data_IF_830925004605
#
_entry.id   IF_830925004605
#
_cell.length_a   1.000
_cell.length_b   1.000
_cell.length_c   1.000
_cell.angle_alpha   90.00
_cell.angle_beta   90.00
_cell.angle_gamma   90.00
#
_symmetry.space_group_name_H-M   'P 1'
#
loop_
_entity.id
_entity.type
_entity.pdbx_description
1 polymer ?
#
# COMPACT_ATOMS: atom_id res chain seq x y z
N UNK A 1 23.14 1.15 -5.63
CA UNK A 1 23.64 0.99 -4.36
C UNK A 1 21.87 0.93 -4.27
N UNK A 2 21.20 -0.23 -3.80
CA UNK A 2 19.75 -0.06 -3.49
C UNK A 2 19.34 0.99 -2.50
N UNK A 3 17.93 1.75 -3.55
CA UNK A 3 17.45 2.65 -2.64
C UNK A 3 16.56 1.96 -1.99
N UNK A 4 15.77 0.90 -2.17
CA UNK A 4 14.48 0.50 -1.17
C UNK A 4 15.19 -0.58 -0.69
N UNK A 5 14.70 -0.84 1.08
CA UNK A 5 14.88 -1.73 1.52
C UNK A 5 13.81 -2.41 2.64
N UNK A 6 13.38 -4.03 2.70
CA UNK A 6 12.38 -4.26 3.07
C UNK A 6 12.37 -3.96 4.51
N UNK A 7 11.50 -3.51 5.16
CA UNK A 7 11.27 -3.26 6.69
C UNK A 7 11.11 -4.27 7.41
N UNK A 8 11.59 -4.26 8.68
CA UNK A 8 11.40 -5.66 9.07
C UNK A 8 9.93 -5.30 9.87
N UNK A 9 8.90 -6.52 10.22
CA UNK A 9 7.50 -6.34 10.13
C UNK A 9 7.57 -6.14 11.88
N UNK A 10 6.77 -5.23 12.61
CA UNK A 10 6.55 -4.69 14.28
C UNK A 10 6.17 -5.56 15.05
N UNK A 11 5.81 -6.81 14.47
CA UNK A 11 5.33 -8.02 15.87
C UNK A 11 6.27 -9.28 14.99
N UNK A 12 6.19 -10.35 15.54
CA UNK A 12 6.39 -11.59 15.23
C UNK A 12 5.25 -12.40 14.31
N UNK A 13 5.76 -13.12 13.53
CA UNK A 13 4.99 -13.74 12.17
C UNK A 13 3.71 -14.31 12.82
N UNK A 14 3.93 -14.90 13.94
CA UNK A 14 2.60 -15.62 14.63
C UNK A 14 1.75 -14.83 15.75
N UNK A 15 1.60 -13.51 15.54
CA UNK A 15 1.56 -12.14 16.57
C UNK A 15 -0.01 -12.08 16.00
N UNK A 16 0.05 -12.88 14.89
CA UNK A 16 -1.74 -12.53 14.28
C UNK A 16 -1.99 -14.32 14.03
N UNK A 17 -1.83 -15.18 14.72
CA UNK A 17 -2.70 -16.38 15.13
C UNK A 17 -3.92 -16.18 15.84
N UNK A 18 -4.91 -17.26 15.71
CA UNK A 18 -5.26 -18.09 14.84
C UNK A 18 -5.53 -17.38 13.34
N UNK A 19 -5.72 -15.92 13.29
CA UNK A 19 -6.19 -15.36 12.39
C UNK A 19 -5.74 -15.32 10.61
N UNK A 20 -4.24 -15.44 11.10
CA UNK A 20 -3.60 -15.11 10.20
C UNK A 20 -2.30 -15.78 10.57
N UNK A 21 -1.50 -17.44 10.13
CA UNK A 21 -0.84 -18.25 10.27
C UNK A 21 0.50 -17.65 10.09
N UNK A 22 1.71 -17.86 10.95
CA UNK A 22 2.92 -17.24 11.11
C UNK A 22 3.48 -17.69 10.06
N UNK A 23 3.25 -18.89 9.18
CA UNK A 23 3.78 -19.36 7.99
C UNK A 23 3.08 -18.10 6.71
N UNK A 24 2.32 -18.05 6.90
CA UNK A 24 1.47 -17.03 6.02
C UNK A 24 1.98 -15.86 6.33
N UNK A 25 2.32 -15.13 6.83
CA UNK A 25 3.05 -13.82 7.33
C UNK A 25 4.49 -14.44 6.77
N UNK A 26 5.45 -14.98 7.62
CA UNK A 26 6.91 -14.69 6.76
C UNK A 26 6.50 -14.91 5.43
N UNK A 27 5.99 -15.35 4.45
CA UNK A 27 5.65 -15.60 2.66
C UNK A 27 5.36 -14.32 2.54
N UNK A 28 3.93 -13.71 3.01
CA UNK A 28 4.11 -12.51 2.37
C UNK A 28 4.85 -11.64 2.74
N UNK A 29 5.55 -11.40 4.06
CA UNK A 29 6.38 -10.41 4.20
C UNK A 29 8.01 -11.00 3.36
N UNK A 30 8.45 -11.99 3.36
CA UNK A 30 10.22 -12.32 3.40
C UNK A 30 9.95 -12.93 1.76
N UNK A 31 8.74 -12.81 1.17
CA UNK A 31 8.90 -13.28 -0.25
C UNK A 31 8.23 -12.29 -1.12
N UNK A 32 6.80 -11.99 -1.01
CA UNK A 32 5.90 -11.02 -1.66
C UNK A 32 6.16 -9.72 -1.72
N UNK A 33 6.45 -9.22 -0.58
CA UNK A 33 6.50 -7.89 -0.34
C UNK A 33 8.59 -7.72 -0.70
N UNK A 34 9.21 -8.66 -0.40
CA UNK A 34 10.60 -8.58 -0.92
C UNK A 34 10.98 -8.87 -2.45
N UNK A 35 9.77 -9.10 -2.74
CA UNK A 35 10.07 -9.48 -4.19
C UNK A 35 9.30 -7.47 -5.25
N UNK A 36 8.90 -7.17 -4.60
CA UNK A 36 8.28 -5.68 -4.58
C UNK A 36 9.66 -4.89 -4.55
N UNK A 37 10.08 -5.07 -3.55
CA UNK A 37 11.53 -4.02 -3.24
C UNK A 37 12.57 -4.05 -4.10
N UNK A 38 13.09 -5.68 -4.51
CA UNK A 38 13.84 -6.12 -5.52
C UNK A 38 13.46 -5.50 -6.99
N UNK A 39 12.28 -5.59 -7.59
CA UNK A 39 11.65 -5.14 -8.69
C UNK A 39 11.89 -3.62 -8.59
N UNK A 40 11.62 -2.67 -7.32
CA UNK A 40 11.62 -1.12 -7.38
C UNK A 40 13.25 -0.78 -7.45
N UNK A 41 13.65 -1.56 -7.26
CA UNK A 41 15.37 -1.42 -6.92
C UNK A 41 16.02 -1.60 -8.47
N UNK A 42 15.74 -2.94 -9.05
CA UNK A 42 15.95 -3.29 -10.68
C UNK A 42 15.14 -2.21 -11.54
N UNK A 43 14.14 -1.90 -11.72
CA UNK A 43 13.32 -0.89 -12.33
C UNK A 43 14.22 0.67 -12.29
N UNK A 44 14.62 0.82 -11.23
CA UNK A 44 15.75 2.15 -10.94
C UNK A 44 17.10 2.48 -11.36
N UNK A 45 17.65 0.94 -11.31
CA UNK A 45 18.67 -0.03 -12.15
C UNK A 45 19.09 0.59 -13.41
N UNK A 46 17.53 0.13 -14.28
CA UNK A 46 17.40 0.05 -15.54
C UNK A 46 16.55 1.37 -16.02
N UNK A 47 16.21 2.39 -15.13
CA UNK A 47 16.19 3.24 -15.79
C UNK A 47 17.57 4.55 -15.67
N UNK A 48 18.41 4.38 -14.94
CA UNK A 48 19.70 4.42 -14.53
C UNK A 48 20.48 4.25 -16.09
N UNK A 49 20.46 2.95 -16.27
CA UNK A 49 21.83 2.50 -17.59
C UNK A 49 20.99 2.96 -18.69
N UNK A 50 19.43 2.90 -18.93
CA UNK A 50 19.06 3.70 -20.54
C UNK A 50 19.69 5.25 -20.01
N UNK A 51 19.23 6.06 -19.30
CA UNK A 51 19.83 7.42 -19.33
C UNK A 51 21.71 7.35 -19.64
N UNK A 52 22.20 6.64 -19.07
CA UNK A 52 23.63 6.41 -19.20
C UNK A 52 23.61 6.22 -21.05
N UNK A 53 23.50 5.29 -21.26
CA UNK A 53 23.42 4.63 -22.94
C UNK A 53 22.86 5.34 -23.60
N UNK A 54 22.08 6.47 -23.15
CA UNK A 54 21.07 7.21 -24.13
C UNK A 54 19.91 6.00 -25.13
N UNK A 55 20.29 4.59 -24.70
CA UNK A 55 18.86 4.08 -24.97
C UNK A 55 17.57 3.76 -24.40
N UNK A 56 16.86 4.85 -25.09
CA UNK A 56 15.48 5.29 -24.18
C UNK A 56 14.25 4.02 -24.64
N UNK A 57 14.44 3.00 -25.33
CA UNK A 57 13.82 2.41 -26.24
C UNK A 57 12.81 1.51 -25.60
N UNK A 58 13.33 1.05 -24.22
CA UNK A 58 12.54 0.71 -23.07
C UNK A 58 12.14 1.46 -21.99
N UNK A 59 12.78 2.27 -22.07
CA UNK A 59 12.37 3.61 -20.67
C UNK A 59 10.72 3.53 -20.11
N UNK A 60 9.91 2.88 -21.08
CA UNK A 60 8.62 3.34 -20.88
C UNK A 60 8.20 1.92 -20.32
N UNK A 61 8.39 0.60 -19.96
CA UNK A 61 8.62 -0.16 -19.48
C UNK A 61 9.10 -0.27 -18.19
N UNK A 62 10.18 0.17 -17.91
CA UNK A 62 10.91 0.50 -16.80
C UNK A 62 10.35 1.54 -15.65
N UNK A 63 9.54 2.36 -16.15
CA UNK A 63 8.33 3.21 -15.68
C UNK A 63 7.28 2.58 -15.06
N UNK A 64 7.03 1.81 -16.00
CA UNK A 64 5.71 0.85 -16.12
C UNK A 64 6.07 0.25 -14.38
N UNK A 65 7.17 -1.01 -14.58
CA UNK A 65 7.63 -1.58 -13.40
C UNK A 65 7.71 -1.09 -12.56
N UNK A 66 8.52 0.16 -12.34
CA UNK A 66 8.67 1.39 -11.04
C UNK A 66 7.51 1.41 -10.32
N UNK A 67 6.20 1.79 -11.30
CA UNK A 67 4.96 2.32 -10.49
C UNK A 67 4.99 1.05 -9.84
N UNK A 68 4.69 -0.28 -10.43
CA UNK A 68 3.65 -1.34 -10.35
C UNK A 68 4.98 -2.02 -8.41
N UNK A 69 6.30 -1.63 -8.73
CA UNK A 69 6.41 -2.41 -7.83
C UNK A 69 6.86 -1.75 -6.35
N UNK A 70 7.18 -0.23 -6.58
CA UNK A 70 7.28 0.56 -6.03
C UNK A 70 5.54 0.67 -5.39
N UNK A 71 4.63 0.86 -5.77
CA UNK A 71 3.28 0.61 -5.80
C UNK A 71 3.20 -0.63 -4.36
N UNK A 72 3.30 -1.75 -5.35
CA UNK A 72 3.33 -3.07 -4.07
C UNK A 72 4.22 -3.08 -2.94
N UNK A 73 5.79 -1.89 -2.80
CA UNK A 73 6.35 -2.04 -1.89
C UNK A 73 5.60 -0.73 -0.80
N UNK A 74 5.02 0.38 -1.36
CA UNK A 74 4.23 1.33 -0.46
C UNK A 74 3.14 0.67 0.29
N UNK A 75 2.42 -0.45 -0.60
CA UNK A 75 0.65 -0.58 0.18
C UNK A 75 1.42 -1.43 1.19
N UNK A 76 2.03 -2.35 1.03
CA UNK A 76 2.57 -3.47 1.82
C UNK A 76 3.25 -3.26 3.11
N UNK A 77 4.15 -2.16 3.04
CA UNK A 77 4.28 -1.16 4.30
C UNK A 77 3.83 -0.34 5.31
N UNK A 78 2.72 0.21 4.92
CA UNK A 78 1.30 0.33 5.45
C UNK A 78 0.49 -0.31 5.64
N UNK A 79 0.23 -1.91 5.05
CA UNK A 79 -0.36 -2.65 5.62
C UNK A 79 -0.03 -3.33 6.71
N UNK A 80 1.44 -3.75 7.09
CA UNK A 80 2.06 -4.09 8.18
C UNK A 80 1.67 -3.36 9.67
N UNK A 81 1.61 -2.22 8.83
CA UNK A 81 1.16 -1.37 10.63
C UNK A 81 -0.24 -1.56 10.72
N UNK A 82 -1.09 -1.34 10.01
CA UNK A 82 -2.34 -1.35 9.73
C UNK A 82 -3.03 -2.60 10.62
N UNK A 83 -1.76 -3.95 11.11
CA UNK A 83 -2.45 -5.21 11.40
C UNK A 83 -1.67 -5.00 13.08
N UNK A 84 -2.31 -5.51 14.05
CA UNK A 84 -2.31 -5.63 15.44
C UNK A 84 -2.53 -6.96 15.67
N UNK A 85 -2.12 -7.80 16.93
CA UNK A 85 -2.66 -8.70 17.55
C UNK A 85 -3.80 -8.32 18.80
N UNK A 86 -3.50 -6.82 18.95
CA UNK A 86 -4.14 -5.83 19.88
C UNK A 86 -4.65 -4.70 18.98
N UNK A 87 -5.36 -5.08 17.83
CA UNK A 87 -6.12 -3.82 17.16
C UNK A 87 -7.36 -4.13 17.20
N UNK A 88 -8.30 -3.12 16.73
CA UNK A 88 -10.14 -3.02 16.38
C UNK A 88 -9.92 -1.52 17.41
N UNK A 89 -11.52 -1.29 17.41
CA UNK A 89 -12.27 -0.42 18.15
C UNK A 89 -12.21 1.08 16.97
N UNK A 90 -12.76 2.01 17.67
CA UNK A 90 -13.08 2.97 16.60
C UNK A 90 -11.77 4.21 17.08
N UNK A 91 -11.08 4.61 16.11
CA UNK A 91 -10.31 5.87 15.90
C UNK A 91 -10.43 7.26 17.17
N UNK A 92 -9.54 7.77 17.31
CA UNK A 92 -9.89 8.38 18.51
C UNK A 92 -9.14 9.92 17.81
N UNK A 93 -9.37 10.64 18.88
CA UNK A 93 -8.70 12.17 18.02
C UNK A 93 -8.89 12.39 16.75
N UNK A 94 -7.86 13.42 16.33
CA UNK A 94 -8.07 13.96 14.80
C UNK A 94 -8.75 13.28 14.07
N UNK A 95 -8.45 12.05 13.96
CA UNK A 95 -8.98 10.84 12.87
C UNK A 95 -9.88 10.28 13.10
N UNK A 96 -10.60 10.52 14.14
CA UNK A 96 -12.08 10.12 14.03
C UNK A 96 -13.00 11.31 14.09
N UNK A 97 -12.39 12.57 14.50
CA UNK A 97 -13.47 13.77 13.29
C UNK A 97 -13.31 14.02 12.15
N UNK A 98 -11.78 13.67 11.78
CA UNK A 98 -12.05 13.80 10.32
C UNK A 98 -13.22 12.61 9.55
N UNK A 99 -13.33 11.64 9.99
CA UNK A 99 -13.84 10.26 9.54
C UNK A 99 -15.19 11.19 9.88
N UNK A 100 -15.71 11.58 10.81
CA UNK A 100 -17.05 11.74 11.14
C UNK A 100 -17.74 13.14 10.43
N UNK A 101 -16.63 13.89 10.27
CA UNK A 101 -17.04 15.03 9.54
C UNK A 101 -16.85 14.32 7.65
N UNK A 102 -16.61 13.70 7.52
CA UNK A 102 -16.13 13.12 5.69
C UNK A 102 -16.90 12.04 5.50
N UNK A 103 -17.76 11.34 7.00
CA UNK A 103 -18.26 9.60 6.15
C UNK A 103 -19.51 9.82 7.29
N UNK A 104 -19.99 11.02 8.07
CA UNK A 104 -20.83 11.04 8.94
C UNK A 104 -20.58 10.06 10.61
N UNK A 105 -20.34 9.03 10.11
CA UNK A 105 -20.05 8.55 11.12
C UNK A 105 -18.79 7.28 11.23
N UNK A 106 -18.28 6.82 11.81
CA UNK A 106 -17.20 5.93 11.70
C UNK A 106 -17.89 3.78 11.68
N UNK A 107 -19.37 4.03 11.99
CA UNK A 107 -20.06 2.92 10.59
C UNK A 107 -19.81 3.09 9.39
N UNK A 108 -20.45 4.38 8.93
CA UNK A 108 -20.62 4.83 7.73
C UNK A 108 -19.87 4.42 6.79
N UNK A 109 -18.36 5.25 7.66
CA UNK A 109 -16.86 4.83 7.27
C UNK A 109 -16.59 3.34 6.79
N UNK A 110 -16.81 2.38 7.85
CA UNK A 110 -16.53 0.81 7.71
C UNK A 110 -17.56 0.57 6.88
N UNK A 111 -18.67 0.73 6.54
CA UNK A 111 -19.37 -0.30 5.26
C UNK A 111 -19.04 0.56 4.18
N UNK A 112 -18.66 1.60 4.01
CA UNK A 112 -18.13 2.15 2.51
C UNK A 112 -16.42 1.69 2.22
N UNK A 113 -15.82 1.55 3.42
CA UNK A 113 -14.24 0.96 3.26
C UNK A 113 -14.56 -0.55 3.23
N UNK A 114 -15.66 -1.19 3.67
CA UNK A 114 -15.93 -2.67 3.32
C UNK A 114 -16.44 -2.63 2.31
N UNK A 115 -17.47 -2.31 1.70
CA UNK A 115 -18.11 -2.19 0.17
C UNK A 115 -16.71 -2.18 -1.00
N UNK A 116 -15.79 -0.66 -0.63
CA UNK A 116 -14.95 -0.68 -1.36
C UNK A 116 -14.03 -1.89 -1.97
N UNK A 117 -13.55 -2.76 -0.64
CA UNK A 117 -12.60 -3.77 -0.53
C UNK A 117 -13.38 -4.94 -1.10
N UNK A 118 -14.71 -5.22 -1.11
CA UNK A 118 -15.18 -6.04 -1.45
C UNK A 118 -15.49 -6.32 -2.89
N UNK A 119 -15.60 -4.75 -3.19
CA UNK A 119 -15.91 -4.75 -5.01
C UNK A 119 -14.68 -4.87 -5.61
N UNK A 120 -13.90 -5.38 -5.67
CA UNK A 120 -12.45 -5.00 -6.31
C UNK A 120 -12.31 -6.58 -6.43
N UNK A 121 -11.97 -6.20 -8.31
CA UNK A 121 -12.42 -7.47 -8.95
C UNK A 121 -10.70 -7.91 -9.55
N UNK A 122 -10.26 -8.64 -9.18
CA UNK A 122 -9.05 -9.26 -9.17
C UNK A 122 -8.27 -9.07 -7.67
N UNK A 123 -6.51 -8.58 -7.92
CA UNK A 123 -5.74 -7.75 -6.78
C UNK A 123 -5.77 -6.42 -7.27
N UNK A 124 -5.78 -6.15 -5.71
CA UNK A 124 -5.89 -4.90 -5.51
C UNK A 124 -6.33 -4.55 -4.16
N UNK A 125 -6.49 -3.00 -3.95
CA UNK A 125 -6.51 -2.45 -2.37
C UNK A 125 -7.23 -2.02 -2.32
N UNK A 126 -8.36 -1.44 -1.18
CA UNK A 126 -8.89 -0.45 -0.62
C UNK A 126 -8.30 0.69 0.31
N UNK A 127 -8.28 1.57 -0.15
CA UNK A 127 -7.43 2.32 0.63
C UNK A 127 -8.10 3.90 1.07
N UNK A 128 -7.59 4.15 2.56
CA UNK A 128 -8.15 5.36 2.88
C UNK A 128 -6.58 6.52 3.04
N UNK A 129 -7.40 7.31 2.40
CA UNK A 129 -6.04 8.24 2.38
C UNK A 129 -6.60 9.66 2.54
N UNK A 130 -4.99 10.46 2.83
CA UNK A 130 -5.48 12.13 3.10
C UNK A 130 -5.03 12.70 1.58
N UNK A 131 -6.32 13.31 1.26
CA UNK A 131 -6.15 14.38 -0.20
C UNK A 131 -5.41 15.95 0.44
N UNK A 132 -4.08 15.79 0.29
CA UNK A 132 -3.58 16.98 0.47
C UNK A 132 -4.01 18.48 0.00
N UNK A 133 -5.05 18.34 -1.01
CA UNK A 133 -5.25 19.48 -1.63
C UNK A 133 -6.66 19.85 -1.35
N UNK A 134 -7.77 19.00 -1.37
CA UNK A 134 -8.60 19.13 -0.60
C UNK A 134 -9.11 19.20 0.45
N UNK A 135 -8.03 18.76 1.57
CA UNK A 135 -8.01 18.98 2.83
C UNK A 135 -8.76 17.66 3.70
N UNK A 136 -9.11 16.18 3.24
CA UNK A 136 -10.12 15.51 3.31
C UNK A 136 -9.18 14.42 2.90
N UNK A 137 -10.40 13.33 3.85
CA UNK A 137 -10.00 11.81 3.81
C UNK A 137 -10.58 11.47 2.30
N UNK A 138 -10.70 10.71 1.93
CA UNK A 138 -10.88 9.45 0.68
C UNK A 138 -10.91 8.31 0.64
N UNK A 139 -11.73 7.50 0.12
CA UNK A 139 -11.54 5.77 -0.13
C UNK A 139 -11.46 5.66 -1.46
N UNK A 140 -10.66 5.19 -1.83
CA UNK A 140 -10.14 4.69 -3.59
C UNK A 140 -9.93 2.84 -3.56
N UNK A 141 -10.19 3.04 -4.77
CA UNK A 141 -9.69 1.32 -4.77
C UNK A 141 -8.19 1.64 -5.55
N UNK A 142 -7.46 0.80 -5.15
CA UNK A 142 -6.37 0.39 -6.21
C UNK A 142 -6.50 -1.12 -7.27
N UNK A 143 -6.22 -0.70 -8.50
CA UNK A 143 -6.05 -2.50 -9.08
C UNK A 143 -4.79 -2.88 -9.01
N UNK A 144 -4.53 -3.98 -8.59
CA UNK A 144 -3.14 -4.55 -8.57
C UNK A 144 -2.42 -3.10 -7.40
N UNK A 145 -0.87 -3.04 -8.23
CA UNK A 145 -0.43 -2.45 -6.95
C UNK A 145 -0.67 -0.66 -7.04
N UNK A 146 -0.83 -0.26 -8.25
CA UNK A 146 -0.69 1.48 -8.66
C UNK A 146 -1.47 1.89 -9.52
N UNK A 147 -2.70 1.17 -10.03
CA UNK A 147 -3.61 1.06 -10.91
C UNK A 147 -4.77 2.31 -10.55
N UNK A 148 -5.27 3.33 -10.27
CA UNK A 148 -6.42 4.32 -10.40
C UNK A 148 -5.65 5.02 -9.00
N UNK A 149 -4.39 4.88 -8.69
CA UNK A 149 -3.87 5.93 -7.56
C UNK A 149 -4.56 7.04 -7.59
N UNK A 150 -5.47 8.16 -7.19
CA UNK A 150 -5.69 9.76 -7.16
C UNK A 150 -4.01 10.39 -7.26
N UNK A 151 -4.02 11.38 -8.02
CA UNK A 151 -2.92 12.17 -7.36
C UNK A 151 -3.07 12.85 -6.19
N UNK A 152 -2.00 13.22 -5.36
CA UNK A 152 -2.04 14.18 -4.64
C UNK A 152 -2.92 13.78 -3.22
N UNK A 153 -3.57 12.21 -3.18
CA UNK A 153 -3.55 11.20 -1.78
C UNK A 153 -2.24 10.63 -1.48
N UNK A 154 -2.56 10.48 0.18
CA UNK A 154 -1.11 10.21 0.44
C UNK A 154 -1.81 8.66 1.25
N UNK A 155 -1.53 7.56 1.29
CA UNK A 155 -2.32 6.56 2.06
C UNK A 155 -1.99 6.84 3.27
N UNK A 156 -3.12 6.44 4.58
CA UNK A 156 -3.12 6.33 5.41
C UNK A 156 -2.74 4.83 6.77
#
# INVERSE_FOLDING_TARGET
MAVYTLPDLPYDYSALEPHISGKIMELHHDKHHATYVAGANTALEKLAEARESGDLGAVNLHEKNLAFHLGGHTNHTVFWHNLSPEGGGEPDGELAEAIKDQFGSFAAFQAHFAATATGIQGSGWAVLGWDSIGQRLAIFQLFDQQANVPVGITPL
#
